data_IF_405106447190
#
_entry.id   IF_405106447190
#
_cell.length_a   1.000
_cell.length_b   1.000
_cell.length_c   1.000
_cell.angle_alpha   90.00
_cell.angle_beta   90.00
_cell.angle_gamma   90.00
#
_symmetry.space_group_name_H-M   'P 1'
#
loop_
_entity.id
_entity.type
_entity.pdbx_description
1 polymer ?
#
# COMPACT_ATOMS: atom_id res chain seq x y z
N UNK A 1 1.45 -12.61 -0.74
CA UNK A 1 0.91 -11.63 -1.58
C UNK A 1 2.15 -11.87 -2.41
N UNK A 2 1.89 -11.60 -3.82
CA UNK A 2 3.22 -11.83 -4.99
C UNK A 2 2.90 -9.83 -5.43
N UNK A 3 4.14 -10.19 -6.48
CA UNK A 3 4.16 -8.98 -7.44
C UNK A 3 2.89 -8.59 -8.14
N UNK A 4 2.57 -9.19 -8.56
CA UNK A 4 1.42 -9.24 -9.67
C UNK A 4 -0.31 -8.54 -9.18
N UNK A 5 -0.57 -9.23 -7.49
CA UNK A 5 -1.26 -9.03 -6.85
C UNK A 5 -1.15 -7.50 -6.14
N UNK A 6 -0.04 -7.30 -5.85
CA UNK A 6 0.79 -5.86 -5.57
C UNK A 6 0.39 -5.12 -6.40
N UNK A 7 0.83 -4.99 -7.71
CA UNK A 7 0.38 -4.13 -8.77
C UNK A 7 -1.05 -4.10 -9.18
N UNK A 8 -2.16 -5.27 -9.04
CA UNK A 8 -3.36 -4.85 -9.41
C UNK A 8 -3.84 -4.25 -8.13
N UNK A 9 -3.67 -4.11 -7.07
CA UNK A 9 -4.06 -3.42 -5.85
C UNK A 9 -3.57 -1.95 -5.85
N UNK A 10 -2.34 -1.91 -6.07
CA UNK A 10 -1.75 -0.08 -6.52
C UNK A 10 -3.07 0.39 -7.64
N UNK A 11 -2.70 -0.11 -9.22
CA UNK A 11 -3.35 0.15 -10.12
C UNK A 11 -5.35 0.26 -9.72
N UNK A 12 -5.63 -0.81 -8.41
CA UNK A 12 -6.95 -0.04 -8.19
C UNK A 12 -6.86 1.01 -7.20
N UNK A 13 -5.96 0.81 -6.41
CA UNK A 13 -6.38 2.24 -5.49
C UNK A 13 -5.61 3.80 -6.33
N UNK A 14 -4.98 3.75 -7.21
CA UNK A 14 -4.90 4.73 -7.94
C UNK A 14 -6.07 5.26 -8.72
N UNK A 15 -6.89 4.29 -9.54
CA UNK A 15 -7.79 4.52 -10.32
C UNK A 15 -9.25 4.65 -9.08
N UNK A 16 -8.94 4.54 -7.94
CA UNK A 16 -9.88 5.29 -7.30
C UNK A 16 -11.36 3.78 -6.87
N UNK A 17 -10.92 2.44 -7.36
CA UNK A 17 -12.02 1.72 -7.10
C UNK A 17 -12.11 1.05 -5.72
N UNK A 18 -13.08 1.04 -5.35
CA UNK A 18 -13.69 0.32 -4.15
C UNK A 18 -13.05 -1.23 -3.92
N UNK A 19 -12.83 -1.26 -3.02
CA UNK A 19 -12.05 -2.77 -2.65
C UNK A 19 -13.51 -3.72 -2.67
N UNK A 20 -12.87 -4.90 -3.33
CA UNK A 20 -14.37 -5.88 -3.63
C UNK A 20 -14.01 -6.33 -2.04
N UNK A 21 -15.37 -6.59 -1.55
CA UNK A 21 -15.84 -7.53 -0.20
C UNK A 21 -14.90 -9.04 -0.56
N UNK A 22 -13.74 -9.68 0.54
CA UNK A 22 -13.21 -10.51 0.77
C UNK A 22 -11.31 -10.03 -0.09
N UNK A 23 -11.44 -8.83 -0.70
CA UNK A 23 -9.94 -8.44 -1.01
C UNK A 23 -8.82 -8.27 0.15
N UNK A 24 -8.22 -8.32 -0.06
CA UNK A 24 -6.84 -7.77 0.54
C UNK A 24 -6.85 -6.08 1.29
N UNK A 25 -7.27 -6.15 2.76
CA UNK A 25 -7.48 -4.46 3.70
C UNK A 25 -6.42 -4.10 2.80
N UNK A 26 -6.61 -2.89 2.48
CA UNK A 26 -5.86 -0.89 1.59
C UNK A 26 -5.74 0.16 2.81
N UNK A 27 -5.24 0.38 3.04
CA UNK A 27 -4.92 1.58 3.90
C UNK A 27 -4.04 2.26 3.14
N UNK A 28 -4.14 3.66 3.46
CA UNK A 28 -3.46 4.87 2.38
C UNK A 28 -2.58 5.38 3.72
N UNK A 29 -1.28 5.26 3.76
CA UNK A 29 -0.87 6.25 4.68
C UNK A 29 -0.20 7.62 4.12
N UNK A 30 0.18 8.48 5.18
CA UNK A 30 0.71 10.03 4.58
C UNK A 30 1.52 9.68 3.01
N UNK A 31 1.37 10.80 2.26
CA UNK A 31 2.54 10.90 1.32
C UNK A 31 3.69 11.10 1.52
N UNK A 32 4.35 10.64 0.50
CA UNK A 32 5.60 10.56 0.44
C UNK A 32 6.67 9.56 1.41
N UNK A 33 5.75 8.38 2.02
CA UNK A 33 6.32 7.33 2.70
C UNK A 33 7.56 6.01 1.68
N UNK A 34 8.32 6.16 2.36
CA UNK A 34 8.70 4.84 1.25
C UNK A 34 9.28 4.06 2.56
N UNK A 35 8.70 3.90 3.74
CA UNK A 35 8.85 3.05 5.26
C UNK A 35 7.49 3.65 6.03
N UNK A 36 7.17 2.75 6.52
CA UNK A 36 5.95 3.01 7.53
C UNK A 36 6.03 2.33 8.58
N UNK A 37 5.54 2.36 9.97
CA UNK A 37 5.38 1.76 10.91
C UNK A 37 4.25 1.52 11.39
N UNK A 38 3.86 -0.08 10.94
CA UNK A 38 2.27 -0.71 11.45
C UNK A 38 3.01 -1.20 12.90
N UNK A 39 1.75 -0.57 14.06
CA UNK A 39 1.78 -0.90 15.34
C UNK A 39 0.70 -2.06 15.68
N UNK A 40 1.01 -2.89 16.09
CA UNK A 40 -0.21 -3.98 16.42
C UNK A 40 0.56 -4.56 18.05
N UNK A 41 -0.89 -4.22 18.54
CA UNK A 41 -0.46 -5.06 20.30
C UNK A 41 0.55 -4.30 20.96
N UNK A 42 1.16 -2.85 20.59
CA UNK A 42 2.00 -2.10 21.43
C UNK A 42 3.57 -2.27 20.69
N UNK A 43 3.67 -2.97 19.59
CA UNK A 43 4.86 -3.89 19.28
C UNK A 43 5.10 -2.47 17.76
N UNK A 44 5.42 -2.09 17.62
CA UNK A 44 5.95 -1.07 15.87
C UNK A 44 6.69 -2.28 14.95
N UNK A 45 6.09 -2.44 13.50
CA UNK A 45 7.16 -3.20 12.87
C UNK A 45 7.11 -2.45 11.55
N UNK A 46 8.39 -1.93 10.75
CA UNK A 46 8.71 -1.65 9.86
C UNK A 46 8.27 -2.19 8.78
N UNK A 47 7.20 -1.88 7.68
CA UNK A 47 7.08 -2.18 6.54
C UNK A 47 8.48 -1.41 5.61
N UNK A 48 8.75 -1.69 5.07
CA UNK A 48 9.33 -0.95 3.89
C UNK A 48 8.36 -1.08 2.71
N UNK A 49 8.60 -0.25 1.83
CA UNK A 49 7.41 0.04 0.22
C UNK A 49 8.17 -0.15 -1.09
N UNK A 50 7.70 -0.74 -2.12
CA UNK A 50 8.40 -0.84 -2.81
C UNK A 50 7.80 0.44 -3.79
N UNK A 51 8.69 0.52 -4.87
CA UNK A 51 8.07 1.49 -5.98
C UNK A 51 7.33 1.12 -6.87
N UNK A 52 6.03 1.52 -7.46
CA UNK A 52 5.13 1.39 -8.56
C UNK A 52 5.00 2.50 -9.39
N UNK A 53 4.96 2.37 -10.74
CA UNK A 53 4.39 3.52 -11.48
C UNK A 53 3.07 2.81 -12.08
N UNK A 54 1.86 3.83 -11.97
CA UNK A 54 0.79 3.64 -12.17
C UNK A 54 0.34 5.13 -13.37
N UNK A 55 0.38 5.16 -14.89
CA UNK A 55 -0.34 5.76 -15.23
C UNK A 55 0.85 7.42 -15.25
N UNK A 56 1.89 7.10 -15.23
CA UNK A 56 2.95 8.32 -15.17
C UNK A 56 3.10 8.75 -13.55
N UNK A 57 2.11 8.05 -12.36
CA UNK A 57 2.60 8.51 -11.38
C UNK A 57 3.42 7.47 -10.29
N UNK A 58 3.88 7.66 -9.20
CA UNK A 58 4.90 6.68 -8.36
C UNK A 58 4.08 6.95 -7.34
N UNK A 59 3.63 5.63 -6.65
CA UNK A 59 3.46 5.05 -5.81
C UNK A 59 4.36 3.93 -4.99
N UNK A 60 3.75 3.82 -3.92
CA UNK A 60 4.82 3.23 -2.71
C UNK A 60 3.80 2.52 -2.29
N UNK A 61 4.03 1.17 -2.24
CA UNK A 61 3.48 0.07 -1.37
C UNK A 61 4.05 -1.03 -0.58
N UNK A 62 3.64 -1.56 0.53
CA UNK A 62 3.89 -2.09 1.24
C UNK A 62 2.82 -3.55 1.89
N UNK A 63 3.21 -4.68 2.51
CA UNK A 63 2.53 -5.55 2.61
C UNK A 63 2.52 -6.14 3.85
N UNK A 64 1.97 -6.19 5.13
CA UNK A 64 2.13 -6.89 6.23
C UNK A 64 1.33 -8.26 6.24
N UNK A 65 2.05 -9.45 6.52
CA UNK A 65 1.22 -10.35 6.77
C UNK A 65 0.31 -10.68 8.11
N UNK A 66 0.84 -9.70 8.92
CA UNK A 66 0.13 -10.17 10.21
C UNK A 66 -0.99 -8.82 10.69
N UNK A 67 -1.41 -7.83 9.73
CA UNK A 67 -2.80 -7.25 9.60
C UNK A 67 -3.38 -7.23 8.49
N UNK A 68 -2.91 -8.38 7.15
CA UNK A 68 -3.31 -8.71 6.41
C UNK A 68 -3.32 -7.11 5.26
N UNK A 69 -2.64 -6.48 5.27
CA UNK A 69 -3.26 -4.94 4.91
C UNK A 69 -1.78 -4.34 4.07
N UNK A 70 -2.14 -4.26 2.86
CA UNK A 70 -1.44 -3.36 1.98
C UNK A 70 -1.72 -1.71 2.30
N UNK A 71 -0.11 -1.15 2.66
CA UNK A 71 -0.37 0.15 3.08
C UNK A 71 0.30 0.61 2.02
N UNK A 72 -0.39 2.11 1.14
CA UNK A 72 0.08 2.58 0.01
C UNK A 72 0.25 4.27 0.56
N UNK A 73 1.43 4.73 0.24
CA UNK A 73 1.64 6.30 -0.18
C UNK A 73 1.90 6.66 -1.77
N UNK A 74 1.74 7.77 -2.02
CA UNK A 74 1.95 8.36 -2.64
C UNK A 74 3.30 9.43 -2.77
N UNK A 75 3.81 9.67 -4.19
CA UNK A 75 5.16 10.24 -4.27
C UNK A 75 4.75 11.68 -5.00
N UNK A 76 3.30 12.16 -5.00
CA UNK A 76 3.04 13.35 -5.38
C UNK A 76 1.35 13.85 -4.47
N UNK A 77 1.78 15.42 -3.91
CA UNK A 77 0.54 16.19 -3.81
C UNK A 77 -0.35 16.26 -4.84
N UNK A 78 -1.43 15.37 -5.31
CA UNK A 78 -2.31 16.27 -6.35
C UNK A 78 -3.17 17.47 -5.72
#
# INVERSE_FOLDING_TARGET
MNEKQMAQIVEGFSRKVDPVPGQVKVTRVPDYKTVYVEEIDGVGRSIVMTEYQVDGKTYWAGYSMYSQTVFLSQASRD
#
